data_IF_416242173469
#
_entry.id   IF_416242173469
#
_cell.length_a   1.000
_cell.length_b   1.000
_cell.length_c   1.000
_cell.angle_alpha   90.00
_cell.angle_beta   90.00
_cell.angle_gamma   90.00
#
_symmetry.space_group_name_H-M   'P 1'
#
loop_
_entity.id
_entity.type
_entity.pdbx_description
1 polymer ?
#
# COMPACT_ATOMS: atom_id res chain seq x y z
N UNK A 1 106.83 -19.47 16.94
CA UNK A 1 104.96 -18.87 16.45
C UNK A 1 104.75 -18.87 14.79
N UNK A 2 105.64 -18.52 14.38
CA UNK A 2 105.84 -18.25 12.97
C UNK A 2 105.58 -19.22 11.75
N UNK A 3 105.86 -20.40 12.35
CA UNK A 3 105.46 -21.88 11.79
C UNK A 3 103.97 -22.50 11.87
N UNK A 4 103.62 -22.64 12.79
CA UNK A 4 102.04 -22.88 13.43
C UNK A 4 100.98 -22.25 12.26
N UNK A 5 100.91 -20.76 12.60
CA UNK A 5 100.48 -19.94 12.28
C UNK A 5 100.06 -19.81 10.59
N UNK A 6 101.46 -20.24 10.03
CA UNK A 6 102.03 -20.38 8.58
C UNK A 6 100.82 -21.77 7.72
N UNK A 7 101.23 -22.77 8.33
CA UNK A 7 100.94 -24.06 8.27
C UNK A 7 99.19 -24.22 8.45
N UNK A 8 98.62 -23.64 9.74
CA UNK A 8 97.18 -23.89 9.66
C UNK A 8 95.90 -22.58 9.28
N UNK A 9 97.02 -21.81 8.50
CA UNK A 9 96.32 -20.12 8.37
C UNK A 9 94.93 -20.42 7.40
N UNK A 10 94.26 -21.32 6.90
CA UNK A 10 93.08 -21.83 6.76
C UNK A 10 92.25 -21.72 7.84
N UNK A 11 92.70 -22.55 8.34
CA UNK A 11 91.68 -22.97 9.73
C UNK A 11 91.83 -21.90 10.70
N UNK A 12 92.81 -20.96 10.82
CA UNK A 12 92.78 -19.58 11.90
C UNK A 12 91.80 -18.76 11.05
N UNK A 13 92.06 -18.74 9.50
CA UNK A 13 90.71 -17.51 8.62
C UNK A 13 89.41 -18.11 9.10
N UNK A 14 88.70 -19.42 8.87
CA UNK A 14 87.53 -20.10 8.76
C UNK A 14 86.95 -19.64 10.52
N UNK A 15 87.83 -20.00 10.97
CA UNK A 15 87.71 -20.20 12.70
C UNK A 15 87.37 -18.83 12.77
N UNK A 16 88.09 -17.89 12.43
CA UNK A 16 87.89 -15.84 12.83
C UNK A 16 86.55 -16.04 11.89
N UNK A 17 86.53 -16.02 10.55
CA UNK A 17 84.99 -15.66 9.92
C UNK A 17 84.00 -16.30 10.52
N UNK A 18 84.20 -17.82 11.10
CA UNK A 18 82.85 -18.14 11.64
C UNK A 18 82.68 -17.20 12.83
N UNK A 19 83.17 -17.18 14.01
CA UNK A 19 83.38 -16.39 15.16
C UNK A 19 82.70 -15.10 14.69
N UNK A 20 83.43 -14.06 13.88
CA UNK A 20 82.74 -13.07 13.43
C UNK A 20 81.46 -12.76 13.07
N UNK A 21 81.05 -14.21 12.29
CA UNK A 21 79.44 -14.33 11.66
C UNK A 21 78.86 -14.89 12.86
N UNK A 22 79.00 -15.56 13.82
CA UNK A 22 78.30 -15.76 15.06
C UNK A 22 77.87 -14.79 16.01
N UNK A 23 79.17 -13.87 16.03
CA UNK A 23 79.09 -12.53 16.53
C UNK A 23 77.82 -11.33 16.56
N UNK A 24 77.98 -11.72 14.79
CA UNK A 24 76.89 -10.70 14.39
C UNK A 24 75.35 -10.88 14.33
N UNK A 25 75.29 -12.42 14.37
CA UNK A 25 73.98 -13.08 14.17
C UNK A 25 73.70 -12.60 15.71
N UNK A 26 74.24 -13.20 16.67
CA UNK A 26 73.96 -12.61 18.31
C UNK A 26 73.49 -11.30 18.49
N UNK A 27 74.33 -10.67 17.65
CA UNK A 27 73.60 -8.91 17.93
C UNK A 27 72.79 -8.82 17.19
N UNK A 28 72.64 -9.37 15.88
CA UNK A 28 71.04 -9.11 15.26
C UNK A 28 70.12 -9.78 16.24
N UNK A 29 70.21 -10.83 16.72
CA UNK A 29 69.39 -11.21 17.60
C UNK A 29 69.00 -10.40 18.70
N UNK A 30 69.80 -10.26 19.36
CA UNK A 30 69.66 -9.27 20.27
C UNK A 30 68.56 -7.83 19.91
N UNK A 31 69.30 -7.41 18.97
CA UNK A 31 68.68 -6.21 18.26
C UNK A 31 67.06 -6.33 17.85
N UNK A 32 66.85 -7.69 17.53
CA UNK A 32 65.24 -7.91 17.10
C UNK A 32 64.46 -8.61 18.58
N UNK A 33 65.38 -9.27 19.65
CA UNK A 33 64.77 -9.38 20.55
C UNK A 33 64.31 -8.06 21.17
N UNK A 34 65.20 -6.99 21.36
CA UNK A 34 64.79 -5.50 22.06
C UNK A 34 63.83 -4.76 21.23
N UNK A 35 63.40 -5.28 20.23
CA UNK A 35 62.17 -4.29 19.30
C UNK A 35 61.24 -5.11 19.49
N UNK A 36 61.21 -7.03 19.53
CA UNK A 36 59.89 -7.45 19.95
C UNK A 36 59.64 -7.59 21.40
N UNK A 37 60.32 -7.36 22.29
CA UNK A 37 60.00 -6.93 23.63
C UNK A 37 59.18 -5.69 24.04
N UNK A 38 60.17 -4.46 22.94
CA UNK A 38 59.22 -2.94 22.90
C UNK A 38 57.90 -3.08 22.42
N UNK A 39 58.01 -3.96 21.70
CA UNK A 39 56.50 -4.21 20.71
C UNK A 39 55.41 -4.42 21.68
N UNK A 40 55.73 -5.75 22.42
CA UNK A 40 55.10 -7.00 23.58
C UNK A 40 54.31 -5.99 24.70
N UNK A 41 55.48 -4.57 25.20
CA UNK A 41 55.06 -3.73 26.14
C UNK A 41 54.31 -3.09 25.82
N UNK A 42 54.52 -2.35 24.47
CA UNK A 42 53.43 -1.71 23.91
C UNK A 42 51.68 -2.52 23.69
N UNK A 43 51.81 -3.48 23.70
CA UNK A 43 50.35 -4.58 23.25
C UNK A 43 49.86 -4.15 24.60
N UNK A 44 51.21 -4.69 25.81
CA UNK A 44 50.35 -4.95 27.01
C UNK A 44 49.95 -3.86 27.55
N UNK A 45 50.33 -2.81 27.43
CA UNK A 45 50.03 -1.23 27.47
C UNK A 45 48.75 -1.20 27.19
N UNK A 46 48.52 -1.04 26.00
CA UNK A 46 47.40 -1.23 25.11
C UNK A 46 46.39 -2.18 25.56
N UNK A 47 46.61 -3.29 25.89
CA UNK A 47 45.53 -4.38 26.84
C UNK A 47 45.00 -3.37 28.21
N UNK A 48 46.36 -2.89 28.90
CA UNK A 48 45.55 -2.39 30.40
C UNK A 48 45.25 -1.38 30.04
N UNK A 49 45.28 -0.78 28.69
CA UNK A 49 44.68 0.70 28.98
C UNK A 49 43.22 0.56 28.64
N UNK A 50 43.02 -0.43 27.54
CA UNK A 50 41.48 -1.21 26.50
C UNK A 50 40.89 -1.56 28.23
N UNK A 51 41.45 -2.23 29.28
CA UNK A 51 40.75 -2.38 30.19
C UNK A 51 40.15 -1.76 31.35
N UNK A 52 40.95 -0.29 31.60
CA UNK A 52 40.74 0.25 31.59
C UNK A 52 39.54 1.30 31.34
N UNK A 53 39.57 1.69 29.57
CA UNK A 53 38.47 1.75 29.17
C UNK A 53 36.90 0.97 29.04
N UNK A 54 37.32 -0.30 29.00
CA UNK A 54 36.02 -1.21 29.27
C UNK A 54 35.72 -1.29 30.70
N UNK A 55 36.40 -1.39 32.00
CA UNK A 55 36.05 -1.00 33.24
C UNK A 55 35.06 0.37 33.50
N UNK A 56 35.59 1.62 33.14
CA UNK A 56 35.09 2.77 32.97
C UNK A 56 33.99 2.41 32.22
N UNK A 57 32.62 1.94 32.46
CA UNK A 57 30.97 1.85 32.03
C UNK A 57 31.42 3.30 32.24
N UNK A 58 30.37 4.24 30.92
CA UNK A 58 30.45 5.18 30.88
C UNK A 58 29.16 5.42 31.82
N UNK A 59 29.63 6.37 32.89
CA UNK A 59 28.30 7.03 33.80
C UNK A 59 27.29 7.63 32.75
N UNK A 60 25.96 7.21 32.50
CA UNK A 60 25.47 8.20 31.60
C UNK A 60 25.94 10.03 31.50
N UNK A 61 25.89 10.07 31.00
CA UNK A 61 26.84 11.94 30.92
C UNK A 61 25.22 12.80 31.87
N UNK A 62 25.86 13.17 32.86
CA UNK A 62 24.53 13.53 34.01
C UNK A 62 23.65 14.42 32.83
N UNK A 63 24.20 15.21 31.75
CA UNK A 63 23.57 16.09 30.82
C UNK A 63 22.67 15.41 30.26
N UNK A 64 22.68 14.04 30.02
CA UNK A 64 22.10 13.41 28.84
C UNK A 64 20.68 12.73 29.43
N UNK A 65 20.88 12.57 31.43
CA UNK A 65 19.73 12.09 31.82
C UNK A 65 18.28 13.19 31.69
N UNK A 66 18.44 14.66 31.80
CA UNK A 66 17.11 15.33 31.32
C UNK A 66 16.83 15.42 29.98
N UNK A 67 17.38 14.87 28.90
CA UNK A 67 17.17 14.83 27.54
C UNK A 67 16.18 13.20 27.96
N UNK A 68 16.83 12.24 28.10
CA UNK A 68 16.07 10.83 28.09
C UNK A 68 14.87 11.43 28.91
N UNK A 69 14.65 11.77 30.08
CA UNK A 69 13.69 12.03 30.55
C UNK A 69 12.40 12.89 29.42
N UNK A 70 12.87 13.69 29.07
CA UNK A 70 12.39 14.22 28.32
C UNK A 70 11.78 13.50 26.86
N UNK A 71 12.59 12.83 26.51
CA UNK A 71 12.10 11.64 25.50
C UNK A 71 11.55 10.81 25.91
N UNK A 72 11.60 9.89 27.24
CA UNK A 72 10.69 9.40 27.59
C UNK A 72 9.19 9.79 28.00
N UNK A 73 9.12 11.21 28.44
CA UNK A 73 7.84 11.75 28.19
C UNK A 73 7.10 11.79 26.89
N UNK A 74 7.95 12.43 25.81
CA UNK A 74 7.63 12.61 25.07
C UNK A 74 7.43 10.95 24.03
N UNK A 75 7.61 9.93 24.16
CA UNK A 75 7.65 8.81 23.76
C UNK A 75 5.86 8.53 24.56
N UNK A 76 6.09 8.44 25.97
CA UNK A 76 4.69 8.08 26.54
C UNK A 76 4.12 8.69 25.88
N UNK A 77 3.81 10.10 25.74
CA UNK A 77 2.14 10.47 25.69
C UNK A 77 2.04 10.22 23.78
N UNK A 78 3.08 9.82 23.20
CA UNK A 78 2.63 9.46 21.62
C UNK A 78 2.16 8.04 21.79
N UNK A 79 3.09 7.11 22.41
CA UNK A 79 2.27 5.90 22.76
C UNK A 79 0.73 5.61 23.41
N UNK A 80 0.35 6.83 24.32
CA UNK A 80 -0.45 6.81 25.28
C UNK A 80 -1.79 7.27 23.67
N UNK A 81 -1.18 8.13 23.34
CA UNK A 81 -1.95 8.34 21.85
C UNK A 81 -2.03 7.57 20.94
N UNK A 82 -1.58 6.65 20.51
CA UNK A 82 -1.28 5.42 19.89
C UNK A 82 -2.40 4.59 20.44
N UNK A 83 -2.27 3.92 21.66
CA UNK A 83 -2.95 2.88 22.30
C UNK A 83 -4.72 3.49 22.45
N UNK A 84 -4.52 4.97 22.89
CA UNK A 84 -5.91 5.53 22.83
C UNK A 84 -6.75 5.10 21.54
N UNK A 85 -6.26 5.44 20.50
CA UNK A 85 -6.90 5.26 19.17
C UNK A 85 -6.62 3.83 18.32
N UNK A 86 -6.48 2.99 19.17
CA UNK A 86 -5.60 1.70 18.14
C UNK A 86 -6.80 1.19 17.97
N UNK A 87 -7.81 0.24 16.69
CA UNK A 87 -8.27 -0.19 16.67
C UNK A 87 -9.83 0.44 17.16
N UNK A 88 -9.84 2.01 16.81
CA UNK A 88 -11.07 2.30 17.06
C UNK A 88 -11.33 3.58 15.73
N UNK A 89 -11.76 2.57 14.97
CA UNK A 89 -12.54 3.36 13.74
C UNK A 89 -13.55 4.78 13.89
N UNK A 90 -14.20 4.88 14.79
CA UNK A 90 -15.02 5.44 15.27
C UNK A 90 -15.42 6.48 15.98
N UNK A 91 -13.55 6.14 16.51
CA UNK A 91 -13.12 7.12 17.43
C UNK A 91 -13.54 8.54 17.16
N UNK A 92 -12.51 9.07 16.05
CA UNK A 92 -13.21 10.54 14.88
C UNK A 92 -14.62 11.18 15.52
N UNK A 93 -16.02 10.02 15.20
CA UNK A 93 -16.84 10.51 15.14
C UNK A 93 -17.78 10.33 16.49
N UNK A 94 -16.94 9.50 17.62
CA UNK A 94 -17.74 10.10 19.04
C UNK A 94 -16.61 11.19 19.76
N UNK A 95 -15.66 11.94 19.41
CA UNK A 95 -14.96 13.12 19.20
C UNK A 95 -16.24 14.09 18.85
N UNK A 96 -15.86 14.09 17.80
CA UNK A 96 -17.33 15.07 17.01
C UNK A 96 -18.84 14.83 17.98
N UNK A 97 -19.68 14.15 18.27
CA UNK A 97 -20.10 13.45 19.55
C UNK A 97 -19.87 14.33 20.05
N UNK A 98 -18.89 14.33 21.20
CA UNK A 98 -18.26 14.88 22.23
C UNK A 98 -18.16 16.52 21.81
N UNK A 99 -18.09 16.81 21.45
CA UNK A 99 -17.90 18.33 21.22
C UNK A 99 -19.21 19.22 20.75
N UNK A 100 -20.06 18.54 20.11
CA UNK A 100 -21.51 19.00 20.21
C UNK A 100 -22.12 18.74 22.02
N UNK A 101 -22.17 17.60 22.18
CA UNK A 101 -23.18 17.03 23.52
C UNK A 101 -23.09 17.63 24.48
N UNK A 102 -24.38 18.02 25.35
CA UNK A 102 -23.86 19.02 26.55
C UNK A 102 -24.73 18.40 27.60
N UNK A 103 -24.16 18.17 28.48
CA UNK A 103 -24.78 17.69 29.84
C UNK A 103 -25.49 18.43 31.15
N UNK A 104 -26.48 17.91 31.13
CA UNK A 104 -27.05 18.23 32.08
C UNK A 104 -27.17 18.26 33.98
N UNK A 105 -25.91 18.63 34.39
CA UNK A 105 -25.64 18.53 35.84
C UNK A 105 -26.72 18.70 36.58
N UNK A 106 -27.33 17.78 37.28
CA UNK A 106 -28.32 17.42 38.34
C UNK A 106 -28.17 18.30 39.40
N UNK A 107 -26.81 18.66 39.89
CA UNK A 107 -26.43 19.26 40.87
C UNK A 107 -26.69 20.87 40.35
N UNK A 108 -25.36 21.31 39.60
CA UNK A 108 -25.50 22.88 39.00
C UNK A 108 -26.47 23.36 37.92
N UNK A 109 -27.96 22.92 37.74
CA UNK A 109 -28.95 23.18 36.75
C UNK A 109 -27.85 23.82 35.97
N UNK A 110 -26.91 23.78 34.92
CA UNK A 110 -26.21 24.12 33.85
C UNK A 110 -25.85 23.26 32.97
N UNK A 111 -25.92 23.63 31.51
CA UNK A 111 -25.34 22.81 30.65
C UNK A 111 -24.44 22.85 30.35
N UNK A 112 -23.40 22.01 30.21
CA UNK A 112 -21.99 22.12 30.36
C UNK A 112 -21.11 21.38 29.46
N UNK A 113 -20.07 21.28 28.76
CA UNK A 113 -19.51 20.67 27.84
C UNK A 113 -19.08 19.16 28.91
N UNK A 114 -18.73 17.97 28.59
CA UNK A 114 -18.33 16.76 28.99
C UNK A 114 -16.67 16.36 28.00
N UNK A 115 -16.00 15.61 28.72
CA UNK A 115 -15.04 14.66 28.20
C UNK A 115 -15.02 13.31 27.84
N UNK A 116 -14.91 12.76 26.81
CA UNK A 116 -14.63 11.68 26.35
C UNK A 116 -15.36 10.65 27.24
N UNK A 117 -13.40 10.53 28.01
CA UNK A 117 -13.26 10.02 29.46
C UNK A 117 -14.68 9.98 29.90
N UNK A 118 -15.57 11.23 30.79
CA UNK A 118 -16.59 11.11 31.65
C UNK A 118 -17.50 10.72 31.03
N UNK A 119 -17.79 11.11 29.43
CA UNK A 119 -19.17 10.40 29.31
C UNK A 119 -18.79 9.06 29.29
N UNK A 120 -18.11 8.19 29.02
CA UNK A 120 -17.75 6.57 28.92
C UNK A 120 -17.96 6.10 30.52
N UNK A 121 -17.30 6.98 31.43
CA UNK A 121 -17.58 6.55 33.02
C UNK A 121 -18.92 6.46 33.07
N UNK A 122 -19.85 7.80 32.87
CA UNK A 122 -20.68 7.88 33.88
C UNK A 122 -21.60 6.65 32.65
N UNK A 123 -21.64 6.52 31.63
CA UNK A 123 -22.35 5.97 30.81
C UNK A 123 -22.14 4.63 31.16
N UNK A 124 -21.05 4.01 31.08
CA UNK A 124 -20.64 2.39 31.85
C UNK A 124 -21.07 2.54 33.42
N UNK A 125 -21.48 3.42 34.32
CA UNK A 125 -21.64 3.04 35.37
C UNK A 125 -23.03 3.28 35.60
N UNK A 126 -23.93 3.51 34.88
CA UNK A 126 -25.30 3.31 34.38
C UNK A 126 -25.75 2.08 33.45
N UNK A 127 -24.98 1.84 32.76
CA UNK A 127 -25.26 0.58 31.36
C UNK A 127 -24.65 -0.84 32.01
N UNK A 128 -23.82 -1.18 33.02
CA UNK A 128 -23.49 -2.25 34.00
C UNK A 128 -24.13 -2.13 35.38
N UNK A 129 -24.78 -1.76 35.57
CA UNK A 129 -26.41 -1.91 36.59
C UNK A 129 -27.61 -2.77 35.96
N UNK A 130 -27.79 -2.83 34.69
CA UNK A 130 -28.57 -3.53 34.00
C UNK A 130 -27.51 -5.18 33.81
N UNK A 131 -28.15 -6.84 33.66
CA UNK A 131 -28.07 -7.14 33.38
C UNK A 131 -27.34 -7.44 31.51
N UNK A 132 -26.35 -7.98 31.08
CA UNK A 132 -26.30 -7.72 29.52
C UNK A 132 -27.25 -8.80 29.12
N UNK A 133 -28.51 -9.25 29.69
CA UNK A 133 -28.97 -10.55 29.14
C UNK A 133 -30.05 -9.85 28.90
N UNK A 134 -30.60 -8.73 29.55
CA UNK A 134 -31.74 -7.84 29.98
C UNK A 134 -31.84 -7.29 28.90
N UNK A 135 -31.83 -7.42 27.40
CA UNK A 135 -31.98 -6.32 26.53
C UNK A 135 -32.82 -5.16 26.84
N UNK A 136 -34.04 -5.45 26.82
CA UNK A 136 -35.32 -4.55 27.08
C UNK A 136 -35.09 -3.65 28.26
N UNK A 137 -34.46 -3.51 29.39
CA UNK A 137 -33.90 -2.81 30.13
C UNK A 137 -32.79 -1.90 29.78
N UNK A 138 -31.66 -2.73 29.06
CA UNK A 138 -31.00 -2.29 28.56
C UNK A 138 -31.48 -0.44 27.21
N UNK A 139 -32.40 -1.40 26.82
CA UNK A 139 -32.82 0.13 25.82
C UNK A 139 -33.44 0.98 26.64
N UNK A 140 -34.40 0.73 27.83
CA UNK A 140 -34.86 1.66 28.79
C UNK A 140 -33.62 2.53 29.71
N UNK A 141 -32.94 1.59 30.29
CA UNK A 141 -31.50 2.32 30.76
C UNK A 141 -30.96 3.70 29.70
N UNK A 142 -30.39 3.30 28.45
CA UNK A 142 -29.92 3.72 27.08
C UNK A 142 -31.03 5.07 27.31
N UNK A 143 -32.22 4.68 27.11
CA UNK A 143 -33.01 6.31 27.05
C UNK A 143 -33.16 7.07 28.13
N UNK A 144 -33.06 6.80 28.93
CA UNK A 144 -32.65 7.21 30.38
C UNK A 144 -31.43 7.81 30.23
N UNK A 145 -30.49 7.48 30.04
CA UNK A 145 -29.39 7.80 30.06
C UNK A 145 -29.24 9.17 28.91
N UNK A 146 -29.75 8.93 27.98
CA UNK A 146 -30.13 10.12 27.05
C UNK A 146 -30.59 11.36 27.29
N UNK A 147 -31.24 11.16 27.90
CA UNK A 147 -32.06 12.48 28.69
C UNK A 147 -31.41 12.99 29.73
N UNK A 148 -29.94 13.12 30.25
CA UNK A 148 -28.84 13.80 30.68
C UNK A 148 -28.53 14.43 29.94
N UNK A 149 -28.54 14.23 28.40
CA UNK A 149 -28.18 15.21 27.45
C UNK A 149 -29.07 16.02 26.41
N UNK A 150 -29.73 17.50 27.05
CA UNK A 150 -30.64 18.20 26.11
C UNK A 150 -30.51 17.98 24.74
N UNK A 151 -29.39 18.04 23.76
CA UNK A 151 -28.74 18.50 22.59
C UNK A 151 -28.42 16.94 22.22
N UNK A 152 -28.52 15.65 22.63
CA UNK A 152 -28.39 14.13 22.16
C UNK A 152 -28.72 13.91 20.73
N UNK A 153 -29.94 14.98 20.05
CA UNK A 153 -30.11 14.27 18.71
C UNK A 153 -29.18 15.31 17.89
N UNK A 154 -28.91 16.72 17.90
CA UNK A 154 -27.32 16.87 17.24
C UNK A 154 -26.30 16.45 17.58
N UNK A 155 -26.06 16.16 18.51
CA UNK A 155 -25.23 15.34 18.50
C UNK A 155 -25.10 13.96 17.84
N UNK A 156 -25.78 12.97 17.94
CA UNK A 156 -25.73 12.07 16.96
C UNK A 156 -25.63 12.13 15.69
N UNK A 157 -26.63 13.46 15.20
CA UNK A 157 -26.27 13.88 13.69
C UNK A 157 -24.68 13.84 13.00
N UNK A 158 -24.09 14.54 13.90
CA UNK A 158 -22.62 14.87 13.85
C UNK A 158 -21.87 13.84 13.90
N UNK A 159 -22.19 12.97 14.88
CA UNK A 159 -21.76 11.29 14.53
C UNK A 159 -21.71 10.62 13.30
N UNK A 160 -23.30 10.40 13.34
CA UNK A 160 -23.76 9.42 12.19
C UNK A 160 -23.04 10.18 10.63
N UNK A 161 -22.74 11.71 10.34
CA UNK A 161 -22.25 12.37 9.24
C UNK A 161 -20.85 11.57 9.12
N UNK A 162 -19.92 11.37 9.97
CA UNK A 162 -18.46 11.02 10.47
C UNK A 162 -18.47 9.28 10.17
N UNK A 163 -19.45 8.60 10.92
CA UNK A 163 -18.95 7.16 11.55
C UNK A 163 -19.93 6.52 9.73
N UNK A 164 -20.41 7.48 9.38
CA UNK A 164 -20.67 6.58 7.70
C UNK A 164 -19.61 7.07 6.78
N UNK A 165 -18.51 7.51 7.00
CA UNK A 165 -17.03 7.56 6.58
C UNK A 165 -16.44 6.41 6.55
N UNK A 166 -16.60 6.25 7.88
CA UNK A 166 -15.37 5.45 8.89
C UNK A 166 -15.91 3.73 8.76
N UNK A 167 -17.05 3.12 8.35
CA UNK A 167 -17.71 2.15 8.08
C UNK A 167 -18.42 1.91 6.72
N UNK A 168 -18.22 0.86 6.30
CA UNK A 168 -19.45 0.86 5.31
C UNK A 168 -20.63 -0.27 5.80
N UNK A 169 -21.15 -0.24 6.76
CA UNK A 169 -22.59 -0.83 7.33
C UNK A 169 -22.88 0.68 6.60
N UNK A 170 -24.46 -0.28 6.44
CA UNK A 170 -25.82 1.31 6.13
C UNK A 170 -25.70 1.34 7.74
N UNK A 171 -25.95 2.87 8.05
CA UNK A 171 -26.44 3.62 8.88
C UNK A 171 -27.55 4.14 8.90
N UNK A 172 -28.69 3.62 9.37
CA UNK A 172 -29.77 3.81 9.27
C UNK A 172 -30.50 4.41 10.71
N UNK A 173 -32.04 4.90 10.92
CA UNK A 173 -32.24 5.86 11.75
C UNK A 173 -32.35 4.67 13.35
N UNK A 174 -32.58 3.21 12.68
CA UNK A 174 -32.44 2.20 13.20
C UNK A 174 -31.45 1.39 14.23
N UNK A 175 -30.40 1.39 12.93
CA UNK A 175 -29.37 1.01 13.65
C UNK A 175 -28.23 2.13 14.31
N UNK A 176 -28.21 3.03 13.87
CA UNK A 176 -26.94 4.40 14.31
C UNK A 176 -26.83 4.06 15.91
N UNK A 177 -27.77 4.02 16.86
CA UNK A 177 -28.09 3.66 17.85
C UNK A 177 -26.70 2.31 18.46
N UNK A 178 -27.32 1.51 17.72
CA UNK A 178 -25.76 0.36 17.64
C UNK A 178 -24.80 0.79 17.28
N UNK A 179 -24.46 1.22 16.29
CA UNK A 179 -23.39 1.89 15.75
C UNK A 179 -22.48 2.68 16.69
N UNK A 180 -23.35 3.67 17.31
CA UNK A 180 -22.97 4.40 18.20
C UNK A 180 -22.67 3.75 19.67
N UNK A 181 -23.16 2.64 19.65
CA UNK A 181 -22.84 1.77 21.02
C UNK A 181 -21.74 0.97 21.01
N UNK A 182 -21.56 0.60 19.73
CA UNK A 182 -20.13 0.15 19.28
C UNK A 182 -19.12 0.26 19.58
N UNK A 183 -19.05 2.08 19.40
CA UNK A 183 -17.83 2.65 19.48
C UNK A 183 -17.66 3.11 20.89
N UNK A 184 -18.60 3.08 21.27
CA UNK A 184 -18.47 3.09 22.89
C UNK A 184 -17.91 2.17 23.86
N UNK A 185 -18.10 0.76 23.04
CA UNK A 185 -17.24 -0.56 23.41
C UNK A 185 -18.12 -1.53 23.75
N UNK A 186 -19.85 -1.58 23.64
CA UNK A 186 -20.81 -2.66 23.89
C UNK A 186 -20.96 -3.40 22.16
N UNK A 187 -20.44 -4.03 22.99
CA UNK A 187 -20.98 -5.58 21.74
C UNK A 187 -21.99 -6.13 21.26
N UNK A 188 -22.08 -5.75 20.00
CA UNK A 188 -22.87 -6.04 18.98
C UNK A 188 -23.75 -7.42 19.19
N UNK A 189 -24.83 -7.88 19.99
CA UNK A 189 -25.12 -9.16 20.52
C UNK A 189 -26.19 -9.50 19.52
N UNK A 190 -26.80 -8.59 18.74
CA UNK A 190 -28.00 -8.81 18.32
C UNK A 190 -29.29 -9.48 18.66
N UNK A 191 -29.69 -9.01 20.05
CA UNK A 191 -30.42 -9.43 21.37
C UNK A 191 -30.33 -10.73 21.18
N UNK A 192 -29.43 -11.30 21.20
CA UNK A 192 -29.52 -13.28 20.93
C UNK A 192 -30.42 -13.64 19.99
N UNK A 193 -31.09 -12.92 19.34
CA UNK A 193 -32.13 -13.18 18.09
C UNK A 193 -30.95 -13.93 16.48
N UNK A 194 -31.31 -15.12 16.33
CA UNK A 194 -30.60 -15.54 15.22
C UNK A 194 -30.96 -14.87 13.69
N UNK A 195 -32.45 -13.95 13.87
CA UNK A 195 -33.19 -13.58 12.65
C UNK A 195 -32.39 -12.02 12.59
N UNK A 196 -32.30 -11.32 13.71
CA UNK A 196 -31.27 -10.37 13.80
C UNK A 196 -30.06 -10.30 13.02
N UNK A 197 -29.30 -11.43 13.15
CA UNK A 197 -28.33 -11.64 12.82
C UNK A 197 -28.19 -11.93 11.62
N UNK A 198 -28.97 -12.39 10.70
CA UNK A 198 -28.79 -13.18 9.28
C UNK A 198 -29.73 -12.27 8.69
N UNK A 199 -30.33 -11.17 9.39
CA UNK A 199 -30.66 -9.95 8.31
C UNK A 199 -29.21 -8.88 8.18
N UNK A 200 -28.80 -8.08 9.33
CA UNK A 200 -27.74 -8.25 9.55
C UNK A 200 -26.47 -8.46 8.53
N UNK A 201 -26.32 -9.51 8.33
CA UNK A 201 -25.49 -10.41 7.37
C UNK A 201 -25.93 -10.11 5.92
N UNK A 202 -27.07 -10.15 5.68
CA UNK A 202 -27.61 -10.02 4.14
C UNK A 202 -27.69 -8.81 4.11
N UNK A 203 -28.41 -7.68 4.92
CA UNK A 203 -27.73 -6.55 4.32
C UNK A 203 -26.37 -5.84 4.22
N UNK A 204 -25.31 -6.96 5.17
CA UNK A 204 -24.08 -5.85 4.76
C UNK A 204 -23.26 -6.63 3.49
N UNK A 205 -23.75 -7.91 3.23
CA UNK A 205 -22.99 -8.66 2.46
C UNK A 205 -23.81 -7.88 0.46
N UNK A 206 -25.19 -7.60 1.23
CA UNK A 206 -25.96 -6.72 -0.44
C UNK A 206 -24.77 -5.87 -0.62
N UNK A 207 -24.52 -4.87 0.44
CA UNK A 207 -23.95 -3.37 0.28
C UNK A 207 -22.87 -3.63 -0.34
N UNK A 208 -21.87 -4.70 0.39
CA UNK A 208 -20.59 -5.02 -0.42
C UNK A 208 -20.39 -5.72 -1.46
N UNK A 209 -21.71 -6.45 -2.03
CA UNK A 209 -22.07 -6.55 -3.52
C UNK A 209 -21.69 -5.26 -3.84
N UNK A 210 -23.02 -4.38 -3.85
CA UNK A 210 -22.86 -3.12 -4.41
C UNK A 210 -21.99 -2.20 -4.52
N UNK A 211 -21.25 -1.94 -3.34
CA UNK A 211 -19.83 -1.14 -3.77
C UNK A 211 -19.18 -2.09 -4.67
N UNK A 212 -18.56 -3.12 -4.47
CA UNK A 212 -18.13 -4.22 -5.97
C UNK A 212 -18.16 -3.93 -7.18
N UNK A 213 -19.51 -3.48 -7.05
CA UNK A 213 -20.34 -3.35 -8.82
C UNK A 213 -20.20 -1.99 -8.71
N UNK A 214 -20.06 -1.11 -8.17
CA UNK A 214 -20.16 0.56 -8.21
C UNK A 214 -18.59 0.90 -8.60
N UNK A 215 -17.56 -0.28 -8.15
CA UNK A 215 -16.21 -0.10 -8.45
C UNK A 215 -16.05 -0.19 -9.62
N UNK A 216 -16.98 -1.16 -10.58
CA UNK A 216 -16.69 -2.08 -11.14
C UNK A 216 -15.42 -3.15 -11.11
N UNK A 217 -16.04 -3.81 -9.76
CA UNK A 217 -14.97 -5.02 -9.57
C UNK A 217 -16.24 -6.28 -9.77
N UNK A 218 -15.22 -7.15 -10.89
CA UNK A 218 -15.91 -9.00 -11.01
C UNK A 218 -15.67 -9.40 -9.90
N UNK A 219 -17.35 -10.08 -9.64
CA UNK A 219 -16.52 -11.22 -8.26
C UNK A 219 -17.33 -12.36 -9.00
N UNK A 220 -15.54 -13.22 -8.84
CA UNK A 220 -15.50 -14.34 -9.75
C UNK A 220 -16.27 -15.59 -9.59
N UNK A 221 -16.54 -15.62 -8.31
CA UNK A 221 -17.82 -16.93 -8.37
C UNK A 221 -18.59 -16.17 -6.90
N UNK A 222 -19.64 -17.07 -6.73
CA UNK A 222 -20.27 -17.05 -5.20
C UNK A 222 -19.86 -17.01 -4.37
N UNK A 223 -18.63 -17.87 -4.08
CA UNK A 223 -18.00 -18.20 -2.92
C UNK A 223 -17.05 -16.65 -2.09
N UNK A 224 -16.53 -16.01 -3.33
CA UNK A 224 -16.26 -14.78 -2.92
C UNK A 224 -16.74 -13.86 -2.67
N UNK A 225 -17.97 -13.62 -3.42
CA UNK A 225 -19.08 -12.96 -2.92
C UNK A 225 -19.95 -12.83 -1.42
N UNK A 226 -19.67 -14.02 -1.05
CA UNK A 226 -20.06 -14.88 0.39
C UNK A 226 -18.92 -14.42 1.57
N UNK A 227 -17.61 -14.09 1.17
CA UNK A 227 -16.42 -12.99 2.24
C UNK A 227 -16.33 -14.38 3.52
N UNK A 228 -16.59 -15.62 2.88
CA UNK A 228 -15.98 -16.78 3.77
C UNK A 228 -17.33 -17.01 4.36
N UNK A 229 -18.29 -16.34 4.85
CA UNK A 229 -19.69 -16.69 5.38
C UNK A 229 -20.36 -18.17 4.26
N UNK A 230 -20.83 -19.07 5.25
CA UNK A 230 -21.87 -20.01 4.04
C UNK A 230 -23.04 -19.88 4.81
N UNK A 231 -24.06 -20.16 3.79
CA UNK A 231 -25.29 -20.22 4.23
C UNK A 231 -25.46 -21.71 5.29
N UNK A 232 -24.21 -22.36 5.67
CA UNK A 232 -24.57 -23.73 6.42
C UNK A 232 -24.50 -22.82 8.03
N UNK A 233 -23.52 -21.90 7.78
CA UNK A 233 -23.43 -21.43 9.12
C UNK A 233 -24.53 -21.19 10.60
N UNK A 234 -24.18 -22.01 11.58
CA UNK A 234 -25.28 -21.59 12.81
C UNK A 234 -24.10 -20.78 13.99
N UNK A 235 -24.40 -19.58 14.23
CA UNK A 235 -23.53 -19.50 15.25
C UNK A 235 -24.77 -19.11 16.32
N UNK A 236 -24.18 -19.35 17.71
CA UNK A 236 -24.24 -19.67 18.97
C UNK A 236 -24.05 -17.73 19.42
N UNK A 237 -25.40 -17.43 20.36
CA UNK A 237 -25.74 -16.10 20.58
C UNK A 237 -24.02 -15.10 21.17
N UNK A 238 -23.50 -15.69 21.73
CA UNK A 238 -21.85 -15.56 22.02
C UNK A 238 -21.20 -15.28 21.06
N UNK A 239 -21.12 -15.50 19.94
CA UNK A 239 -20.59 -15.21 18.79
C UNK A 239 -20.84 -14.53 17.55
N UNK A 240 -22.25 -13.24 18.14
CA UNK A 240 -22.77 -12.53 17.39
C UNK A 240 -21.92 -11.31 17.46
N UNK A 241 -21.43 -10.63 18.42
CA UNK A 241 -19.90 -9.23 18.28
C UNK A 241 -19.19 -10.40 17.29
N UNK A 242 -18.41 -11.34 17.30
CA UNK A 242 -16.82 -11.80 16.36
C UNK A 242 -17.71 -11.33 15.49
N UNK A 243 -19.12 -11.97 14.62
CA UNK A 243 -19.47 -12.06 13.28
C UNK A 243 -19.67 -10.82 13.15
N UNK A 244 -20.15 -9.96 13.55
CA UNK A 244 -20.51 -8.47 13.23
C UNK A 244 -19.05 -7.97 12.94
N UNK A 245 -18.38 -8.01 14.20
CA UNK A 245 -16.67 -7.62 13.58
C UNK A 245 -16.13 -8.11 12.76
N UNK A 246 -16.53 -9.31 11.62
CA UNK A 246 -15.54 -9.73 10.92
C UNK A 246 -16.25 -8.57 9.85
N UNK A 247 -17.91 -8.89 9.23
CA UNK A 247 -18.27 -7.88 8.40
C UNK A 247 -17.42 -6.23 8.55
N UNK A 248 -17.67 -5.77 9.46
CA UNK A 248 -16.98 -4.22 9.77
C UNK A 248 -15.27 -4.65 8.96
N UNK A 249 -14.77 -5.19 9.28
CA UNK A 249 -13.18 -5.60 9.05
C UNK A 249 -13.44 -5.87 7.56
N UNK A 250 -14.10 -6.90 6.77
CA UNK A 250 -14.30 -7.42 5.62
C UNK A 250 -14.82 -6.17 4.70
N UNK A 251 -15.54 -5.46 5.20
CA UNK A 251 -15.99 -4.25 4.64
C UNK A 251 -14.69 -3.14 4.26
N UNK A 252 -14.22 -2.89 5.54
CA UNK A 252 -13.01 -2.21 5.15
C UNK A 252 -11.90 -2.12 4.06
N UNK A 253 -11.62 -3.63 4.12
CA UNK A 253 -10.76 -4.55 3.05
C UNK A 253 -11.67 -4.22 1.61
N UNK A 254 -13.04 -4.12 1.39
CA UNK A 254 -13.14 -4.07 0.22
C UNK A 254 -13.88 -2.79 0.01
N UNK A 255 -13.97 -1.55 0.74
CA UNK A 255 -13.63 -0.33 0.18
C UNK A 255 -12.34 0.14 -0.41
N UNK A 256 -11.23 -0.83 0.10
CA UNK A 256 -9.49 -0.36 -0.52
C UNK A 256 -9.75 -1.27 -1.76
N UNK A 257 -10.15 -2.25 -1.63
CA UNK A 257 -10.02 -3.11 -2.97
C UNK A 257 -10.77 -1.96 -4.41
N UNK A 258 -11.94 -1.86 -3.92
CA UNK A 258 -12.54 -0.49 -4.51
C UNK A 258 -11.64 0.97 -4.63
N UNK A 259 -10.69 1.23 -3.84
CA UNK A 259 -10.16 2.83 -4.14
C UNK A 259 -9.20 2.26 -4.71
N UNK A 260 -8.21 1.04 -4.55
CA UNK A 260 -7.36 0.58 -5.19
C UNK A 260 -7.65 0.50 -6.94
N UNK A 261 -8.58 -0.22 -7.24
CA UNK A 261 -9.58 -0.32 -8.60
C UNK A 261 -9.08 -1.65 -8.77
N UNK A 262 -8.96 -2.47 -8.21
CA UNK A 262 -8.68 -3.99 -8.54
C UNK A 262 -9.90 -4.15 -9.34
N UNK A 263 -9.69 -5.66 -10.54
CA UNK A 263 -10.25 -5.55 -11.40
C UNK A 263 -11.62 -6.50 -10.85
N UNK A 264 -11.01 -7.85 -10.03
CA UNK A 264 -12.13 -8.57 -9.82
C UNK A 264 -11.48 -9.19 -8.48
N UNK A 265 -12.46 -9.74 -7.99
CA UNK A 265 -12.54 -10.46 -6.39
C UNK A 265 -12.65 -12.05 -6.73
N UNK A 266 -11.63 -12.97 -6.86
CA UNK A 266 -11.57 -14.37 -7.38
C UNK A 266 -11.90 -15.13 -5.91
N UNK A 267 -11.45 -14.77 -4.78
CA UNK A 267 -11.59 -15.62 -3.57
C UNK A 267 -11.41 -14.52 -2.26
N UNK A 268 -11.91 -15.05 -1.56
CA UNK A 268 -11.80 -14.73 -0.04
C UNK A 268 -12.34 -15.32 0.93
N UNK A 269 -11.37 -15.53 1.74
CA UNK A 269 -11.24 -16.38 3.21
C UNK A 269 -11.39 -15.71 4.52
N UNK A 270 -11.39 -16.23 5.81
CA UNK A 270 -11.35 -15.91 6.94
C UNK A 270 -11.10 -17.37 7.51
N UNK A 271 -10.15 -17.21 8.86
CA UNK A 271 -9.39 -18.64 9.47
C UNK A 271 -10.37 -18.76 10.09
N UNK A 272 -11.18 -18.15 11.12
CA UNK A 272 -11.99 -18.01 12.55
C UNK A 272 -12.61 -16.84 12.98
N UNK A 273 -13.97 -17.28 12.95
CA UNK A 273 -14.98 -16.05 13.30
C UNK A 273 -14.27 -15.07 14.91
N UNK A 274 -13.58 -16.04 15.71
CA UNK A 274 -13.49 -15.60 16.95
C UNK A 274 -11.79 -14.64 17.13
N UNK A 275 -11.11 -14.82 16.04
CA UNK A 275 -9.86 -14.36 15.75
C UNK A 275 -8.78 -15.23 16.81
N UNK A 276 -7.75 -15.17 16.57
CA UNK A 276 -6.42 -15.51 17.50
C UNK A 276 -6.06 -15.24 18.50
N UNK A 277 -5.99 -15.18 19.71
CA UNK A 277 -5.12 -14.22 20.81
C UNK A 277 -3.53 -14.30 20.92
N UNK A 278 -3.27 -13.32 20.65
CA UNK A 278 -1.67 -13.09 20.08
C UNK A 278 -1.39 -11.93 21.40
N UNK A 279 -0.29 -12.59 22.62
CA UNK A 279 -0.45 -11.72 23.90
C UNK A 279 -1.57 -11.01 24.61
N UNK A 280 -1.44 -9.49 24.40
CA UNK A 280 -2.44 -8.53 24.54
C UNK A 280 -3.65 -8.31 23.50
N UNK A 281 -3.39 -9.04 22.41
CA UNK A 281 -3.78 -8.97 20.90
C UNK A 281 -4.67 -10.05 20.33
N UNK A 282 -5.97 -9.36 20.12
CA UNK A 282 -6.98 -10.37 19.22
C UNK A 282 -6.44 -10.27 17.70
N UNK A 283 -6.73 -11.02 16.57
CA UNK A 283 -5.68 -10.76 16.04
C UNK A 283 -7.30 -11.59 14.84
N UNK A 284 -7.37 -10.93 13.52
CA UNK A 284 -8.22 -12.23 12.57
C UNK A 284 -7.47 -11.74 11.18
N UNK A 285 -7.31 -13.14 10.71
CA UNK A 285 -6.53 -13.72 9.71
C UNK A 285 -7.78 -13.73 8.32
N UNK A 286 -7.69 -12.74 7.42
CA UNK A 286 -7.97 -12.86 6.01
C UNK A 286 -6.86 -13.16 4.97
N UNK A 287 -7.43 -14.03 3.96
CA UNK A 287 -6.76 -14.31 2.51
C UNK A 287 -7.59 -13.60 1.37
N UNK A 288 -7.42 -13.30 0.86
CA UNK A 288 -8.39 -12.65 -0.60
C UNK A 288 -7.00 -12.64 -1.94
N UNK A 289 -8.01 -13.10 -3.34
CA UNK A 289 -7.53 -13.55 -4.37
C UNK A 289 -8.28 -12.85 -5.16
N UNK A 290 -7.09 -11.41 -5.80
CA UNK A 290 -7.73 -10.08 -6.35
C UNK A 290 -7.53 -10.42 -7.73
N UNK A 291 -7.62 -9.96 -9.03
CA UNK A 291 -7.32 -9.47 -10.06
C UNK A 291 -6.80 -8.31 -10.20
N UNK A 292 -5.63 -7.76 -11.21
CA UNK A 292 -5.52 -6.61 -11.31
C UNK A 292 -4.40 -5.94 -12.16
N UNK A 293 -4.61 -4.78 -12.14
CA UNK A 293 -2.92 -4.03 -12.53
C UNK A 293 -2.08 -4.06 -11.27
N UNK A 294 -0.56 -4.20 -11.58
CA UNK A 294 0.39 -4.53 -10.56
C UNK A 294 0.13 -3.21 -9.76
N UNK A 295 0.21 -2.10 -10.32
CA UNK A 295 -0.13 -0.83 -9.93
C UNK A 295 -1.43 -1.03 -8.98
N UNK A 296 -2.36 -1.15 -9.60
CA UNK A 296 -3.41 -1.57 -8.55
C UNK A 296 -3.25 -2.78 -7.45
N UNK A 297 -2.62 -3.72 -7.56
CA UNK A 297 -2.32 -4.16 -6.27
C UNK A 297 -1.26 -3.73 -5.46
N UNK A 298 -0.20 -3.13 -5.98
CA UNK A 298 0.55 -2.20 -5.00
C UNK A 298 0.05 -1.23 -4.25
N UNK A 299 -0.70 -0.78 -4.72
CA UNK A 299 -1.70 0.44 -4.41
C UNK A 299 -2.81 0.02 -3.17
N UNK A 300 -3.09 -1.89 -3.32
CA UNK A 300 -4.48 -2.02 -2.41
C UNK A 300 -3.41 -2.47 -1.30
N UNK A 301 -2.28 -2.81 -1.18
CA UNK A 301 -1.15 -3.15 0.06
C UNK A 301 -0.89 -1.85 0.73
N UNK A 302 -0.73 -0.88 -0.01
CA UNK A 302 -0.30 0.75 0.53
C UNK A 302 -1.36 1.01 1.31
N UNK A 303 -2.54 0.83 0.98
CA UNK A 303 -3.97 1.40 1.76
C UNK A 303 -4.27 0.67 2.81
N UNK A 304 -3.57 -0.66 2.82
CA UNK A 304 -3.72 -1.39 3.99
C UNK A 304 -2.67 -1.33 4.62
N UNK A 305 -1.79 -1.17 4.73
CA UNK A 305 -0.48 -0.45 5.36
C UNK A 305 -0.81 0.94 6.22
N UNK A 306 -1.72 1.75 4.99
CA UNK A 306 -1.51 3.24 5.58
C UNK A 306 -2.98 3.34 6.32
N UNK A 307 -3.61 2.23 6.78
CA UNK A 307 -5.02 2.23 7.23
C UNK A 307 -4.88 2.87 8.73
N UNK A 308 -4.13 2.55 9.44
CA UNK A 308 -3.56 3.03 11.09
C UNK A 308 -3.54 4.51 11.13
N UNK A 309 -2.85 5.20 9.93
CA UNK A 309 -2.58 6.75 9.61
C UNK A 309 -4.25 7.52 9.43
N UNK A 310 -4.88 6.82 8.49
CA UNK A 310 -6.41 7.89 8.11
C UNK A 310 -7.77 6.96 8.53
N UNK A 311 -7.39 5.79 9.35
CA UNK A 311 -8.75 5.25 10.18
C UNK A 311 -8.56 4.58 11.15
N UNK A 312 -7.60 4.94 12.10
CA UNK A 312 -7.17 3.92 13.11
C UNK A 312 -7.38 2.60 13.35
N UNK A 313 -7.24 1.73 11.75
CA UNK A 313 -7.21 -0.05 11.49
C UNK A 313 -5.98 -0.22 11.73
N UNK A 314 -5.22 -1.06 12.07
CA UNK A 314 -3.68 -1.93 11.85
C UNK A 314 -4.03 -3.42 11.44
N UNK A 315 -3.21 -3.37 9.40
CA UNK A 315 -3.34 -4.66 8.93
C UNK A 315 -1.90 -4.83 9.60
N UNK A 316 -1.75 -6.03 8.96
CA UNK A 316 -0.40 -6.46 9.09
C UNK A 316 -0.51 -7.72 7.87
N UNK A 317 0.53 -6.96 6.21
CA UNK A 317 0.15 -7.72 5.16
C UNK A 317 1.27 -8.84 5.30
N UNK A 318 1.01 -10.18 5.66
CA UNK A 318 1.87 -11.65 5.96
C UNK A 318 2.17 -11.81 5.21
N UNK A 319 1.74 -12.18 3.85
CA UNK A 319 1.44 -12.55 2.80
C UNK A 319 1.38 -11.96 1.07
N UNK A 320 1.89 -11.56 0.19
CA UNK A 320 1.72 -11.06 -1.57
C UNK A 320 2.29 -12.56 -2.29
N UNK A 321 1.64 -13.25 -2.79
CA UNK A 321 1.62 -13.99 -3.79
C UNK A 321 0.95 -13.28 -5.19
N UNK A 322 2.08 -13.13 -6.44
CA UNK A 322 1.59 -12.61 -7.03
C UNK A 322 1.76 -13.66 -8.69
N UNK A 323 1.13 -13.95 -9.17
CA UNK A 323 0.97 -15.01 -10.09
C UNK A 323 0.62 -14.09 -11.66
N UNK A 324 1.13 -14.26 -13.27
CA UNK A 324 0.67 -13.40 -14.52
C UNK A 324 -0.44 -14.17 -14.66
N UNK A 325 -1.43 -13.68 -15.24
CA UNK A 325 -2.39 -13.88 -15.77
C UNK A 325 -2.62 -14.45 -17.11
N UNK A 326 -1.32 -13.88 -17.74
CA UNK A 326 -0.83 -14.46 -19.03
C UNK A 326 0.98 -14.48 -19.21
N UNK A 327 1.42 -15.41 -19.03
CA UNK A 327 2.65 -15.63 -19.72
C UNK A 327 2.80 -15.20 -20.82
N UNK A 328 3.40 -14.00 -20.67
CA UNK A 328 3.72 -13.67 -22.50
C UNK A 328 4.67 -14.07 -22.72
N UNK A 329 6.01 -14.96 -21.77
CA UNK A 329 7.14 -15.66 -22.33
C UNK A 329 6.60 -16.99 -23.50
N UNK A 330 5.58 -17.50 -23.16
CA UNK A 330 4.72 -18.40 -23.70
C UNK A 330 4.76 -18.12 -25.31
N UNK A 331 4.20 -17.24 -25.50
CA UNK A 331 3.78 -16.38 -26.78
C UNK A 331 5.52 -15.64 -28.04
N UNK A 332 6.84 -16.33 -27.15
CA UNK A 332 7.95 -15.88 -27.49
C UNK A 332 8.81 -17.69 -27.70
N UNK A 333 8.14 -18.41 -27.32
CA UNK A 333 7.77 -20.04 -27.58
C UNK A 333 7.22 -20.48 -28.76
N UNK A 334 5.99 -20.15 -28.72
CA UNK A 334 4.82 -20.09 -29.81
C UNK A 334 5.98 -19.89 -31.54
N UNK A 335 5.32 -21.28 -31.72
CA UNK A 335 6.21 -20.86 -33.17
C UNK A 335 4.98 -20.24 -34.16
N UNK A 336 5.56 -19.45 -35.32
CA UNK A 336 5.00 -17.84 -35.71
C UNK A 336 3.61 -18.89 -36.19
N UNK A 337 3.25 -20.00 -36.27
CA UNK A 337 1.80 -20.31 -37.13
C UNK A 337 0.83 -20.46 -36.05
N UNK A 338 1.30 -20.54 -34.57
CA UNK A 338 0.51 -20.95 -33.70
C UNK A 338 0.08 -19.54 -32.63
N UNK A 339 -0.13 -18.42 -33.28
CA UNK A 339 -0.40 -16.77 -32.55
C UNK A 339 -2.19 -17.23 -32.50
N UNK A 340 -2.90 -17.11 -31.95
CA UNK A 340 -4.29 -16.72 -31.59
C UNK A 340 -4.37 -15.40 -31.83
N UNK A 341 -4.82 -14.64 -33.23
CA UNK A 341 -5.76 -13.36 -32.98
C UNK A 341 -5.56 -12.79 -34.02
N UNK A 342 -4.33 -13.08 -35.30
CA UNK A 342 -4.62 -12.15 -36.87
C UNK A 342 -5.63 -12.51 -37.37
N UNK A 343 -6.82 -13.19 -37.18
CA UNK A 343 -8.28 -13.30 -37.42
C UNK A 343 -8.77 -11.77 -37.19
N UNK A 344 -8.74 -10.92 -38.54
CA UNK A 344 -10.02 -10.48 -39.03
C UNK A 344 -10.62 -9.71 -37.60
N UNK A 345 -10.01 -8.31 -37.59
CA UNK A 345 -10.92 -7.11 -37.06
C UNK A 345 -10.92 -5.93 -37.83
N UNK A 346 -11.94 -6.14 -38.97
CA UNK A 346 -12.10 -4.83 -39.73
C UNK A 346 -13.20 -3.81 -38.91
N UNK A 347 -12.76 -3.17 -38.26
CA UNK A 347 -13.28 -2.08 -37.66
C UNK A 347 -12.53 -0.54 -37.39
N UNK A 348 -12.63 0.22 -38.13
CA UNK A 348 -12.53 1.64 -37.99
C UNK A 348 -12.03 2.24 -36.43
N UNK A 349 -10.73 2.56 -36.34
CA UNK A 349 -10.25 3.94 -36.05
C UNK A 349 -8.49 4.14 -36.13
N UNK A 350 -7.98 5.04 -36.69
CA UNK A 350 -6.67 5.29 -36.52
C UNK A 350 -5.64 5.34 -37.43
N UNK A 351 -6.02 5.56 -38.11
CA UNK A 351 -4.96 6.26 -39.50
C UNK A 351 -5.21 7.42 -39.99
N UNK A 352 -4.02 8.63 -39.31
CA UNK A 352 -4.59 10.15 -40.35
C UNK A 352 -3.55 10.17 -41.61
N UNK A 353 -3.52 10.51 -42.60
CA UNK A 353 -2.52 10.55 -43.90
C UNK A 353 -1.77 12.32 -43.16
N UNK A 354 -1.02 12.16 -44.16
CA UNK A 354 0.03 13.27 -43.62
C UNK A 354 -0.73 15.05 -44.32
N UNK A 355 -0.73 15.47 -43.55
CA UNK A 355 -0.98 16.79 -43.66
C UNK A 355 -1.64 17.88 -42.27
N UNK A 356 -1.46 17.04 -41.21
CA UNK A 356 -2.33 17.85 -39.50
C UNK A 356 -1.51 17.70 -38.59
N UNK A 357 -1.09 19.05 -37.85
CA UNK A 357 0.27 19.01 -36.98
C UNK A 357 -1.14 18.70 -35.39
N UNK A 358 0.04 17.53 -34.70
CA UNK A 358 -0.71 16.56 -33.84
C UNK A 358 -1.24 18.15 -32.54
N UNK A 359 -2.27 18.14 -31.58
CA UNK A 359 -2.61 18.52 -30.73
C UNK A 359 -1.75 17.96 -29.30
N UNK A 360 -0.95 19.65 -28.36
CA UNK A 360 -0.34 19.28 -27.98
C UNK A 360 -0.48 18.33 -26.87
N UNK A 361 0.77 17.99 -26.47
CA UNK A 361 0.73 17.06 -24.92
C UNK A 361 0.70 18.07 -23.75
N UNK A 362 -0.20 17.34 -22.51
CA UNK A 362 -0.18 18.22 -21.41
C UNK A 362 1.39 17.49 -20.88
N UNK A 363 1.79 19.09 -20.25
CA UNK A 363 2.63 18.18 -19.18
C UNK A 363 4.16 18.82 -19.49
N UNK A 364 5.03 19.36 -20.24
CA UNK A 364 6.44 20.01 -20.05
C UNK A 364 5.95 21.72 -20.06
N UNK A 365 7.26 22.08 -19.23
CA UNK A 365 6.85 23.21 -18.80
C UNK A 365 7.62 24.14 -19.36
N UNK A 366 6.93 25.27 -20.28
CA UNK A 366 7.17 26.27 -21.31
C UNK A 366 8.39 27.15 -21.04
N UNK A 367 9.66 27.04 -21.21
CA UNK A 367 10.87 27.62 -21.53
C UNK A 367 10.71 28.64 -23.31
N UNK A 368 10.43 30.19 -22.69
CA UNK A 368 10.39 31.50 -23.52
C UNK A 368 11.55 31.49 -23.39
N UNK A 369 12.04 31.59 -24.96
CA UNK A 369 12.77 33.18 -25.07
C UNK A 369 13.08 33.60 -26.77
N UNK A 370 13.29 34.75 -27.09
CA UNK A 370 12.54 35.82 -27.96
C UNK A 370 12.99 36.09 -29.14
N UNK A 371 11.79 36.70 -29.85
CA UNK A 371 11.46 37.25 -30.66
C UNK A 371 12.85 37.42 -32.13
N UNK A 372 12.30 37.76 -33.48
CA UNK A 372 12.05 39.03 -34.37
C UNK A 372 11.35 38.79 -35.32
N UNK A 373 10.94 39.88 -35.84
CA UNK A 373 10.00 39.72 -37.03
C UNK A 373 10.32 40.66 -38.38
N UNK A 374 9.46 40.16 -39.63
CA UNK A 374 9.14 41.09 -40.42
C UNK A 374 9.25 40.48 -41.84
N UNK A 375 7.58 40.52 -42.55
CA UNK A 375 7.62 41.58 -43.76
C UNK A 375 6.26 41.54 -44.33
N UNK A 376 5.72 42.19 -44.97
CA UNK A 376 4.49 43.23 -45.03
C UNK A 376 3.60 42.28 -46.66
N UNK A 377 2.31 42.10 -46.97
CA UNK A 377 1.48 42.11 -47.43
C UNK A 377 1.91 43.49 -49.14
N UNK A 378 1.50 43.46 -49.75
CA UNK A 378 -0.36 43.59 -50.37
C UNK A 378 -0.75 42.59 -51.28
N UNK A 379 -2.41 43.00 -51.78
CA UNK A 379 -3.71 43.13 -52.82
C UNK A 379 -2.75 42.86 -53.95
N UNK A 380 -3.63 42.57 -54.98
CA UNK A 380 -4.26 43.24 -56.11
C UNK A 380 -5.66 42.72 -56.99
N UNK A 381 -6.37 43.50 -56.75
CA UNK A 381 -7.90 43.06 -57.78
C UNK A 381 -7.55 44.01 -58.58
N UNK A 382 -8.17 43.35 -59.66
CA UNK A 382 -8.16 44.11 -61.18
C UNK A 382 -9.19 43.08 -62.22
N UNK A 383 -10.27 43.47 -63.00
CA UNK A 383 -11.18 43.02 -63.71
C UNK A 383 -10.40 42.34 -65.41
N UNK A 384 -11.61 42.16 -66.17
CA UNK A 384 -11.06 42.23 -67.58
C UNK A 384 -11.72 40.93 -68.41
N UNK A 385 -13.11 41.64 -69.17
CA UNK A 385 -13.46 40.33 -69.71
C UNK A 385 -13.02 39.74 -70.92
N UNK A 386 -13.50 38.77 -71.35
CA UNK A 386 -13.68 38.38 -72.85
C UNK A 386 -13.25 37.05 -74.12
N UNK A 387 -14.10 36.03 -74.13
CA UNK A 387 -14.60 35.38 -75.47
C UNK A 387 -13.00 34.36 -76.07
N UNK A 388 -13.71 33.09 -75.26
CA UNK A 388 -13.34 32.14 -76.34
C UNK A 388 -12.07 31.26 -77.20
N UNK A 389 -11.63 30.40 -76.70
CA UNK A 389 -10.56 29.53 -77.50
C UNK A 389 -11.01 28.05 -76.91
N UNK A 390 -11.71 27.65 -77.85
CA UNK A 390 -11.90 25.80 -77.51
C UNK A 390 -10.89 24.84 -77.74
N UNK A 391 -9.92 24.50 -76.91
CA UNK A 391 -8.75 23.61 -76.73
C UNK A 391 -9.27 21.73 -76.08
N UNK A 392 -9.77 21.19 -77.07
CA UNK A 392 -10.34 19.99 -76.41
C UNK A 392 -9.05 19.59 -75.89
N UNK A 393 -9.36 18.90 -74.43
CA UNK A 393 -8.57 18.10 -73.16
C UNK A 393 -9.29 16.36 -73.66
N UNK A 394 -8.28 15.73 -73.78
CA UNK A 394 -9.40 14.52 -73.80
C UNK A 394 -9.28 14.11 -72.11
N UNK A 395 -10.63 13.38 -72.27
CA UNK A 395 -11.54 12.85 -70.99
C UNK A 395 -10.42 11.69 -71.22
N UNK A 396 -9.50 12.03 -70.05
CA UNK A 396 -8.97 10.70 -69.47
C UNK A 396 -10.45 9.93 -68.41
N UNK A 397 -10.79 8.83 -68.77
CA UNK A 397 -11.90 8.21 -67.89
C UNK A 397 -11.26 8.28 -66.59
N UNK A 398 -11.91 8.87 -65.74
CA UNK A 398 -11.85 8.66 -64.09
C UNK A 398 -12.70 6.77 -64.42
N UNK A 399 -11.94 6.39 -64.30
CA UNK A 399 -11.98 4.73 -63.79
C UNK A 399 -11.86 4.71 -61.66
N UNK A 400 -13.24 4.32 -61.28
CA UNK A 400 -13.42 4.28 -60.30
C UNK A 400 -12.82 3.13 -59.92
N UNK A 401 -11.41 2.89 -59.45
CA UNK A 401 -10.81 1.64 -58.64
C UNK A 401 -11.96 0.75 -57.94
N UNK A 402 -12.28 -0.26 -58.26
CA UNK A 402 -12.64 -1.49 -57.62
C UNK A 402 -12.78 -1.14 -56.15
N UNK A 403 -13.19 -2.04 -55.42
CA UNK A 403 -13.11 -2.10 -53.99
C UNK A 403 -11.84 -3.48 -53.64
N UNK A 404 -12.05 -4.22 -54.42
CA UNK A 404 -10.71 -5.48 -54.81
C UNK A 404 -9.35 -4.57 -55.16
N UNK A 405 -9.28 -3.84 -56.34
CA UNK A 405 -8.48 -3.18 -56.55
C UNK A 405 -7.70 -2.27 -55.39
N UNK A 406 -8.36 -1.45 -54.79
CA UNK A 406 -8.11 -0.78 -53.37
C UNK A 406 -7.72 -1.53 -52.20
N UNK A 407 -7.96 -2.83 -51.97
CA UNK A 407 -7.44 -3.92 -50.96
C UNK A 407 -6.41 -4.08 -51.42
N UNK A 408 -6.36 -4.49 -53.19
CA UNK A 408 -5.33 -5.32 -53.35
C UNK A 408 -3.77 -4.11 -53.03
N UNK A 409 -3.79 -2.97 -53.73
CA UNK A 409 -3.27 -1.82 -53.01
C UNK A 409 -2.55 -1.63 -51.48
N UNK A 410 -3.79 -1.87 -51.11
CA UNK A 410 -3.72 -1.76 -49.51
C UNK A 410 -2.57 -2.57 -49.25
N UNK A 411 -3.14 -3.79 -49.65
CA UNK A 411 -1.92 -5.34 -48.90
C UNK A 411 -0.77 -5.22 -49.71
N UNK A 412 -0.60 -4.74 -50.86
CA UNK A 412 0.52 -4.35 -51.66
C UNK A 412 1.36 -3.19 -50.99
N UNK A 413 1.03 -1.70 -50.26
CA UNK A 413 1.25 -0.88 -49.95
C UNK A 413 1.85 -1.57 -47.88
N UNK A 414 0.76 -2.28 -47.67
CA UNK A 414 1.59 -2.83 -46.64
C UNK A 414 2.52 -3.72 -46.26
N UNK A 415 2.65 -4.31 -47.43
CA UNK A 415 3.97 -5.58 -48.04
C UNK A 415 5.16 -5.08 -48.15
N UNK A 416 5.09 -3.76 -48.94
CA UNK A 416 5.75 -3.24 -48.64
C UNK A 416 6.33 -1.84 -48.10
N UNK A 417 5.68 -1.65 -46.85
CA UNK A 417 5.80 -0.88 -45.20
C UNK A 417 6.26 -2.25 -44.66
N UNK A 418 5.97 -3.32 -44.27
CA UNK A 418 6.60 -4.24 -43.59
C UNK A 418 7.91 -4.87 -44.41
N UNK A 419 8.03 -4.60 -45.27
CA UNK A 419 9.85 -5.07 -45.89
C UNK A 419 10.53 -3.58 -45.44
N UNK A 420 10.13 -2.63 -45.94
CA UNK A 420 10.94 -1.39 -45.42
C UNK A 420 11.41 -1.36 -44.12
N UNK A 421 10.31 -1.43 -43.01
CA UNK A 421 10.78 -1.88 -41.59
C UNK A 421 12.14 -2.69 -41.32
N UNK A 422 11.74 -4.23 -42.02
CA UNK A 422 12.80 -5.17 -41.72
C UNK A 422 13.67 -4.73 -41.95
N UNK A 423 14.20 -4.03 -43.07
CA UNK A 423 15.17 -3.14 -43.72
C UNK A 423 15.69 -1.96 -42.88
N UNK A 424 15.32 -1.43 -41.87
CA UNK A 424 15.58 -0.40 -40.82
C UNK A 424 16.58 -1.46 -39.87
N UNK A 425 17.52 -0.78 -39.20
CA UNK A 425 18.51 -1.26 -38.71
C UNK A 425 17.58 -2.01 -37.18
N UNK A 426 18.13 -2.39 -36.24
CA UNK A 426 17.41 -3.43 -35.41
C UNK A 426 16.66 -2.18 -34.05
N UNK A 427 17.49 -1.25 -33.98
CA UNK A 427 16.99 -0.54 -33.00
C UNK A 427 16.12 0.93 -33.56
N UNK A 428 15.97 0.78 -34.96
CA UNK A 428 15.11 1.88 -35.58
C UNK A 428 13.75 1.17 -36.14
N UNK A 429 13.30 0.23 -35.51
CA UNK A 429 12.08 -0.65 -35.73
C UNK A 429 11.05 -0.24 -34.87
N UNK A 430 9.91 -0.34 -35.09
CA UNK A 430 8.64 0.02 -34.78
C UNK A 430 8.74 -0.93 -33.58
N UNK A 431 8.62 -1.29 -32.46
CA UNK A 431 8.67 -1.78 -31.32
C UNK A 431 9.83 -2.19 -30.84
N UNK A 432 10.86 -1.26 -31.17
CA UNK A 432 12.40 -1.60 -30.63
C UNK A 432 12.53 -0.62 -29.24
N UNK A 433 12.62 -1.82 -28.24
CA UNK A 433 12.81 -0.92 -26.91
C UNK A 433 11.71 -1.33 -25.98
N UNK A 434 10.61 -0.93 -26.82
CA UNK A 434 9.27 -2.03 -25.92
C UNK A 434 9.22 -3.23 -25.40
N UNK A 435 8.68 -2.83 -23.84
CA UNK A 435 8.67 -4.27 -22.78
C UNK A 435 8.48 -5.50 -23.07
N UNK A 436 8.72 -6.04 -23.82
CA UNK A 436 7.68 -7.53 -24.23
C UNK A 436 6.76 -8.30 -23.15
N UNK A 437 7.33 -7.81 -21.94
CA UNK A 437 7.38 -8.83 -20.84
C UNK A 437 7.22 -7.98 -19.54
N UNK A 438 5.78 -7.54 -18.97
CA UNK A 438 5.06 -7.39 -17.90
C UNK A 438 5.19 -5.77 -17.67
N UNK A 439 4.57 -5.43 -18.65
CA UNK A 439 4.71 -3.59 -18.82
C UNK A 439 3.10 -3.45 -18.50
N UNK A 440 2.13 -4.13 -18.57
CA UNK A 440 0.94 -3.91 -18.94
C UNK A 440 0.08 -5.13 -18.46
N UNK A 441 0.20 -6.19 -17.97
CA UNK A 441 -0.66 -7.68 -18.27
C UNK A 441 -1.05 -7.30 -16.39
N UNK A 442 -2.39 -7.89 -16.13
CA UNK A 442 -3.13 -8.05 -15.33
C UNK A 442 -2.20 -9.46 -14.66
N UNK A 443 -2.25 -9.36 -13.17
CA UNK A 443 -1.50 -10.17 -12.27
C UNK A 443 -2.35 -10.33 -11.26
N UNK A 444 -2.81 -11.87 -11.06
CA UNK A 444 -3.33 -11.93 -10.10
C UNK A 444 -2.78 -11.82 -8.55
N UNK A 445 -3.30 -11.88 -7.36
CA UNK A 445 -2.68 -12.06 -6.46
C UNK A 445 -3.72 -11.96 -5.25
N UNK A 446 -2.68 -12.70 -4.67
CA UNK A 446 -3.32 -13.81 -3.03
C UNK A 446 -2.64 -12.73 -2.05
N UNK A 447 -3.33 -11.75 -1.23
CA UNK A 447 -2.77 -11.33 -0.41
C UNK A 447 -3.58 -12.00 1.28
N UNK A 448 -2.55 -12.34 2.05
CA UNK A 448 -2.56 -12.42 3.22
C UNK A 448 -2.51 -11.90 4.52
N UNK A 449 -3.79 -11.25 4.91
CA UNK A 449 -3.68 -9.73 5.95
C UNK A 449 -3.87 -10.63 7.57
N UNK A 450 -3.42 -9.69 8.82
CA UNK A 450 -4.01 -10.10 9.70
C UNK A 450 -4.54 -8.54 10.59
N UNK A 451 -5.25 -8.51 10.71
CA UNK A 451 -5.97 -7.52 11.59
C UNK A 451 -5.92 -7.20 12.87
N UNK A 452 -5.52 -6.10 13.75
CA UNK A 452 -5.02 -6.35 15.16
C UNK A 452 -6.02 -5.60 15.86
N UNK A 453 -6.51 -6.14 17.01
CA UNK A 453 -7.15 -5.63 17.72
C UNK A 453 -6.28 -5.56 19.40
N UNK A 454 -6.12 -4.42 19.71
CA UNK A 454 -5.77 -4.77 21.22
C UNK A 454 -7.23 -4.98 22.41
N UNK A 455 -6.56 -5.87 23.20
CA UNK A 455 -7.54 -6.79 23.96
C UNK A 455 -7.52 -5.85 25.17
N UNK A 456 -8.37 -4.25 25.09
CA UNK A 456 -7.93 -3.28 26.19
C UNK A 456 -8.86 -4.00 27.75
N UNK A 457 -7.62 -4.42 28.81
CA UNK A 457 -8.31 -5.38 29.76
C UNK A 457 -9.04 -4.50 30.49
#
# INVERSE_FOLDING_TARGET
>A
MNRFVKKNMILIIVISLSSVAAIALLVWTAIEHSRMSAYINQVNKLREDIGVLVSKKPAPVDENKPRIRQDIETYSKAADAIERAFNDPLLPALEEFIKVVRYRDPEKKANRPISLAEFKTLFFEEWNKVDAANVAQQGITFKVFQQRFPNWRDAMLEFKKLAEKATTEPITDQSVDEVFLTALGVPRTMQGKPELLSRFMTDYRYKLLDMLSAGKITVGNVEAGNFSFTQQDVFQPEEYPQVARNWDIIGDIVSKMVEAKVKSLNGFYKRTVAGEAVGDYQVYNFTFEVEGSLESIRKLVSLLDQSYLKGNRVYVVRAVFLYAVEDQAKLLFMPASAVPGMEEQNGEDGFMPPGMQPPGRPGMPDMRQPGMPGMQQPQFQGRGRGRRGNIQRPMESDRQMTEEEQRAQLEEARKKWLEAEKKKPFYERIGYGNTLVGANSDCQAQITVEYVILNKN
#
